data_IF_774923020137
#
_entry.id   IF_774923020137
#
_cell.length_a   1.000
_cell.length_b   1.000
_cell.length_c   1.000
_cell.angle_alpha   90.00
_cell.angle_beta   90.00
_cell.angle_gamma   90.00
#
_symmetry.space_group_name_H-M   'P 1'
#
loop_
_entity.id
_entity.type
_entity.pdbx_description
1 polymer ?
#
# COMPACT_ATOMS: atom_id res chain seq x y z
N UNK A 1 13.80 1.84 -17.57
CA UNK A 1 12.91 2.61 -18.09
C UNK A 1 11.31 2.01 -18.22
N UNK A 2 10.69 1.76 -17.03
CA UNK A 2 9.16 1.61 -16.73
C UNK A 2 8.78 2.66 -16.18
N UNK A 3 8.21 3.98 -16.71
CA UNK A 3 8.08 5.03 -16.86
C UNK A 3 6.28 4.62 -17.69
N UNK A 4 5.37 5.85 -16.76
CA UNK A 4 4.09 5.84 -17.01
C UNK A 4 2.73 4.79 -16.76
N UNK A 5 2.71 4.39 -15.96
CA UNK A 5 1.46 3.32 -15.56
C UNK A 5 0.65 4.06 -14.62
N UNK A 6 0.50 4.90 -14.15
CA UNK A 6 -0.40 5.85 -13.61
C UNK A 6 -0.98 7.43 -14.62
N UNK A 7 -0.77 6.94 -15.74
CA UNK A 7 -1.21 7.81 -17.03
C UNK A 7 -2.81 7.34 -17.48
N UNK A 8 -3.75 7.99 -17.32
CA UNK A 8 -4.80 7.84 -18.25
C UNK A 8 -5.17 6.33 -19.31
N UNK A 9 -5.29 5.47 -18.86
CA UNK A 9 -6.50 4.54 -19.96
C UNK A 9 -7.99 4.30 -19.78
N UNK A 10 -8.23 5.33 -20.46
CA UNK A 10 -10.06 5.09 -20.57
C UNK A 10 -10.50 3.55 -21.19
N UNK A 11 -10.81 2.66 -20.27
CA UNK A 11 -11.50 1.53 -20.89
C UNK A 11 -12.77 1.49 -20.28
N UNK A 12 -13.89 1.72 -20.99
CA UNK A 12 -15.10 1.09 -20.99
C UNK A 12 -15.42 -0.44 -20.86
N UNK A 13 -16.05 -0.45 -19.60
CA UNK A 13 -17.05 -1.91 -19.78
C UNK A 13 -17.62 -2.29 -18.25
N UNK A 14 -18.16 -2.16 -17.85
CA UNK A 14 -19.57 -2.59 -17.51
C UNK A 14 -18.95 -4.11 -16.44
N UNK A 15 -19.35 -4.22 -15.10
CA UNK A 15 -20.34 -5.15 -14.65
C UNK A 15 -20.76 -4.92 -13.72
N UNK A 16 -22.09 -4.60 -13.31
CA UNK A 16 -22.67 -4.64 -12.37
C UNK A 16 -22.68 -5.97 -11.43
N UNK A 17 -22.61 -5.81 -10.19
CA UNK A 17 -23.01 -6.69 -8.77
C UNK A 17 -23.40 -5.86 -7.40
N UNK A 18 -24.85 -6.32 -7.47
CA UNK A 18 -25.53 -6.00 -6.43
C UNK A 18 -25.61 -6.74 -5.22
N UNK A 19 -25.07 -6.36 -4.13
CA UNK A 19 -25.19 -7.29 -2.77
C UNK A 19 -25.46 -6.50 -1.79
N UNK A 20 -26.76 -6.27 -1.10
CA UNK A 20 -27.37 -5.72 -0.21
C UNK A 20 -27.06 -6.65 1.29
N UNK A 21 -26.26 -6.20 2.36
CA UNK A 21 -26.85 -5.98 3.19
C UNK A 21 -26.05 -5.91 4.80
N UNK A 22 -26.40 -5.31 5.69
CA UNK A 22 -26.06 -4.94 7.40
C UNK A 22 -25.21 -3.85 7.42
N UNK A 23 -25.72 -2.90 8.04
CA UNK A 23 -25.19 -2.01 9.16
C UNK A 23 -24.68 -2.26 10.03
N UNK A 24 -23.16 -2.46 10.02
CA UNK A 24 -22.53 -2.49 11.46
C UNK A 24 -21.48 -1.38 11.05
N UNK A 25 -21.06 -0.67 11.91
CA UNK A 25 -20.01 0.36 11.86
C UNK A 25 -19.00 -0.58 11.88
N UNK A 26 -18.41 -0.96 10.39
CA UNK A 26 -16.98 -1.36 10.17
C UNK A 26 -16.56 0.09 9.58
N UNK A 27 -15.50 0.60 10.30
CA UNK A 27 -14.14 1.29 9.91
C UNK A 27 -14.22 0.79 8.54
N UNK A 28 -14.24 1.39 7.70
CA UNK A 28 -14.05 1.03 5.63
C UNK A 28 -12.66 1.12 5.74
N UNK A 29 -12.18 0.19 5.92
CA UNK A 29 -10.72 0.04 5.28
C UNK A 29 -10.49 -0.46 3.98
N UNK A 30 -11.47 0.80 3.06
CA UNK A 30 -11.61 0.51 1.81
C UNK A 30 -9.86 0.38 1.05
N UNK A 31 -9.03 1.50 1.01
CA UNK A 31 -8.01 1.48 0.72
C UNK A 31 -6.82 0.38 0.96
N UNK A 32 -7.36 -0.13 1.86
CA UNK A 32 -6.26 -1.89 2.22
C UNK A 32 -7.06 -2.77 1.34
N UNK A 33 -7.94 -2.72 0.45
CA UNK A 33 -8.21 -3.60 -0.13
C UNK A 33 -7.96 -3.65 -1.85
N UNK A 34 -7.38 -2.17 -2.02
CA UNK A 34 -6.82 -1.87 -3.22
C UNK A 34 -5.41 -2.56 -2.85
N UNK A 35 -4.73 -1.60 -1.58
CA UNK A 35 -3.16 -2.37 -1.62
C UNK A 35 -3.09 -4.04 -1.37
N UNK A 36 -4.02 -4.47 -0.63
CA UNK A 36 -4.07 -5.86 -0.46
C UNK A 36 -4.06 -6.52 -2.10
N UNK A 37 -5.12 -5.97 -2.59
CA UNK A 37 -4.83 -6.86 -4.36
C UNK A 37 -3.73 -6.71 -5.25
N UNK A 38 -3.32 -5.55 -5.00
CA UNK A 38 -2.20 -4.84 -5.95
C UNK A 38 -0.89 -5.40 -5.51
N UNK A 39 -0.31 -5.76 -4.09
CA UNK A 39 0.42 -6.74 -3.43
C UNK A 39 0.05 -8.45 -3.59
N UNK A 40 -0.89 -8.91 -3.57
CA UNK A 40 -1.12 -10.05 -4.11
C UNK A 40 -0.98 -10.89 -6.00
N UNK A 41 -0.93 -9.19 -6.59
CA UNK A 41 -0.78 -9.12 -7.89
C UNK A 41 0.45 -9.34 -8.14
N UNK A 42 1.08 -8.28 -7.52
CA UNK A 42 2.65 -7.70 -7.81
C UNK A 42 3.94 -8.49 -6.85
N UNK A 43 3.79 -9.35 -6.25
CA UNK A 43 4.54 -10.34 -5.26
C UNK A 43 4.29 -11.63 -5.37
N UNK A 44 4.94 -12.44 -5.02
CA UNK A 44 4.86 -13.84 -4.91
C UNK A 44 4.01 -14.26 -3.69
N UNK A 45 3.85 -13.21 -2.74
CA UNK A 45 3.82 -13.74 -1.37
C UNK A 45 2.32 -13.27 -1.01
N UNK A 46 1.59 -13.92 0.14
CA UNK A 46 0.57 -13.65 0.47
C UNK A 46 0.78 -12.47 1.43
N UNK A 47 -0.39 -11.61 0.92
CA UNK A 47 -0.04 -9.69 1.62
C UNK A 47 -0.15 -9.82 3.06
N UNK A 48 -1.42 -10.81 3.51
CA UNK A 48 -1.16 -10.94 5.03
C UNK A 48 -0.20 -11.33 6.14
N UNK A 49 1.38 -11.70 4.80
CA UNK A 49 2.10 -11.98 5.85
C UNK A 49 2.85 -10.90 6.25
N UNK A 50 2.80 -9.76 5.18
CA UNK A 50 2.95 -8.39 5.67
C UNK A 50 2.54 -7.68 7.04
N UNK A 51 1.44 -7.96 7.56
CA UNK A 51 0.62 -7.88 8.43
C UNK A 51 1.57 -8.05 9.80
N UNK A 52 2.00 -7.07 10.54
CA UNK A 52 3.14 -7.72 11.89
C UNK A 52 4.31 -7.39 11.74
N UNK A 53 4.67 -7.88 10.32
CA UNK A 53 5.93 -7.93 9.93
C UNK A 53 6.82 -6.44 10.72
N UNK A 54 7.82 -6.50 11.16
CA UNK A 54 9.03 -5.65 11.65
C UNK A 54 7.84 -4.48 12.42
N UNK A 55 8.72 -3.39 12.17
CA UNK A 55 8.31 -2.41 13.22
C UNK A 55 7.12 -1.46 12.48
N UNK A 56 6.87 -1.34 11.22
CA UNK A 56 6.10 -0.80 10.20
C UNK A 56 5.04 -1.30 9.08
N UNK A 57 4.95 -2.69 9.23
CA UNK A 57 4.41 -3.30 8.41
C UNK A 57 3.05 -3.67 9.29
N UNK A 58 2.03 -2.62 9.14
CA UNK A 58 0.67 -2.38 9.51
C UNK A 58 -0.11 -1.08 9.80
N UNK A 59 -0.68 -1.60 10.75
CA UNK A 59 -1.02 0.11 11.81
C UNK A 59 -0.71 0.51 12.00
N UNK A 60 -0.12 1.87 12.29
CA UNK A 60 1.17 2.42 12.78
C UNK A 60 2.75 1.74 13.21
N UNK A 61 3.40 2.34 12.27
CA UNK A 61 4.92 2.72 12.19
C UNK A 61 5.45 2.70 13.77
N UNK A 62 6.83 2.33 14.39
CA UNK A 62 7.10 2.98 15.11
C UNK A 62 8.94 2.33 15.03
N UNK A 63 9.90 3.37 15.78
CA UNK A 63 11.37 3.28 16.14
C UNK A 63 11.99 2.72 14.76
N UNK A 64 12.95 1.68 14.54
CA UNK A 64 13.44 1.85 13.58
C UNK A 64 13.19 0.70 12.50
N UNK A 65 13.29 0.53 11.59
CA UNK A 65 12.63 -0.71 10.54
C UNK A 65 13.73 -1.90 10.74
N UNK A 66 13.15 -2.90 10.64
CA UNK A 66 14.36 -4.19 11.17
C UNK A 66 15.44 -4.74 10.00
N UNK A 67 14.26 -4.68 8.62
CA UNK A 67 15.44 -4.84 7.42
C UNK A 67 14.42 -4.67 6.29
N UNK A 68 15.24 -4.25 4.60
CA UNK A 68 14.49 -3.94 3.21
C UNK A 68 13.05 -3.81 3.30
N UNK A 69 12.40 -5.33 3.63
CA UNK A 69 11.09 -5.33 3.55
C UNK A 69 10.28 -4.22 4.66
N UNK A 70 10.60 -4.49 5.84
CA UNK A 70 10.22 -3.47 6.71
C UNK A 70 10.63 -1.45 6.35
N UNK A 71 11.55 -1.28 6.00
CA UNK A 71 12.12 0.15 5.05
C UNK A 71 11.36 0.05 3.65
N UNK A 72 10.45 -0.95 3.13
CA UNK A 72 8.87 -0.63 2.22
C UNK A 72 8.24 -0.29 2.52
N UNK A 73 7.99 -0.83 4.06
CA UNK A 73 6.75 -0.62 4.60
C UNK A 73 6.78 1.18 5.17
N UNK A 74 7.96 1.29 5.79
CA UNK A 74 8.32 2.60 6.33
C UNK A 74 8.43 3.78 5.04
N UNK A 75 8.35 3.25 3.66
CA UNK A 75 8.20 4.63 2.95
C UNK A 75 6.74 4.76 2.50
N UNK A 76 6.28 3.12 2.44
CA UNK A 76 4.65 3.55 1.79
C UNK A 76 3.71 4.14 2.96
N UNK A 77 4.51 4.29 4.28
CA UNK A 77 3.73 5.26 5.21
C UNK A 77 3.84 6.26 4.99
N UNK A 78 5.18 6.95 4.79
CA UNK A 78 5.69 7.95 4.78
C UNK A 78 5.13 8.45 3.19
N UNK A 79 4.45 7.65 2.05
CA UNK A 79 3.87 8.16 1.02
C UNK A 79 2.30 8.47 1.51
N UNK A 80 2.04 7.69 2.19
CA UNK A 80 0.30 7.55 2.50
C UNK A 80 -0.02 9.03 3.43
N UNK A 81 1.39 9.09 3.98
CA UNK A 81 1.63 10.59 5.20
C UNK A 81 1.71 11.79 3.63
N UNK A 82 2.49 12.03 3.14
CA UNK A 82 2.61 12.98 1.84
C UNK A 82 0.89 12.84 0.87
N UNK A 83 0.44 11.77 0.72
CA UNK A 83 -1.17 12.00 0.25
C UNK A 83 -1.83 12.72 1.46
N UNK A 84 -1.72 12.43 2.82
CA UNK A 84 -2.64 13.06 2.98
C UNK A 84 -2.87 14.39 3.74
N UNK A 85 -1.23 15.24 3.34
CA UNK A 85 -0.48 16.54 3.63
C UNK A 85 -1.04 17.08 2.15
N UNK A 86 -1.66 15.99 1.22
CA UNK A 86 -1.93 16.89 -0.13
C UNK A 86 -3.65 16.71 -0.13
N UNK A 87 -4.14 16.81 0.92
CA UNK A 87 -5.52 16.23 1.43
C UNK A 87 -6.38 15.43 0.46
N UNK A 88 -5.52 14.52 0.71
CA UNK A 88 -6.26 12.40 0.24
C UNK A 88 -6.42 11.93 1.48
N UNK A 89 -7.58 10.69 1.11
CA UNK A 89 -7.26 10.04 2.30
C UNK A 89 -7.03 8.30 1.78
N UNK A 90 -6.22 7.79 2.00
CA UNK A 90 -5.33 6.78 1.71
C UNK A 90 -6.51 5.52 1.45
N UNK A 91 -7.11 5.75 2.78
CA UNK A 91 -7.94 4.62 3.35
C UNK A 91 -9.75 4.30 2.92
N UNK A 92 -9.94 6.06 2.24
CA UNK A 92 -10.93 6.11 1.93
C UNK A 92 -11.11 6.45 -0.16
N UNK A 93 -10.35 6.77 -0.54
CA UNK A 93 -10.46 7.29 -1.76
C UNK A 93 -9.25 6.04 -2.29
N UNK A 94 -10.44 5.76 -3.31
CA UNK A 94 -10.19 4.32 -4.04
C UNK A 94 -9.52 4.79 -5.52
N UNK A 95 -9.25 4.13 -6.24
CA UNK A 95 -8.55 3.72 -7.62
C UNK A 95 -9.03 2.56 -8.49
N UNK A 96 -9.12 2.15 -9.63
CA UNK A 96 -9.48 1.05 -10.13
C UNK A 96 -7.71 0.56 -10.74
N UNK A 97 -7.51 -0.90 -10.80
CA UNK A 97 -6.64 -1.44 -10.89
C UNK A 97 -7.07 -2.77 -11.66
N UNK A 98 -6.17 -3.23 -12.01
CA UNK A 98 -6.13 -4.74 -12.85
C UNK A 98 -4.95 -5.88 -12.66
N UNK A 99 -4.95 -6.94 -13.05
CA UNK A 99 -3.65 -7.31 -12.75
C UNK A 99 -3.69 -8.14 -14.19
N UNK A 100 -2.31 -8.02 -14.89
CA UNK A 100 -1.93 -8.66 -16.05
C UNK A 100 -0.52 -9.32 -15.91
N UNK A 101 -0.56 -10.98 -15.78
CA UNK A 101 1.25 -10.87 -16.57
C UNK A 101 2.02 -10.46 -14.71
N UNK A 102 1.31 -11.09 -13.37
CA UNK A 102 1.84 -10.66 -12.33
C UNK A 102 2.32 -8.70 -12.21
N UNK A 103 1.61 -7.72 -13.35
CA UNK A 103 2.14 -6.62 -13.33
C UNK A 103 0.23 -5.71 -13.07
N UNK A 104 0.64 -4.76 -12.41
CA UNK A 104 -0.77 -4.35 -11.90
C UNK A 104 -0.58 -3.01 -12.58
N UNK A 105 -2.06 -3.00 -13.26
CA UNK A 105 -2.36 -2.04 -14.33
C UNK A 105 -3.30 -0.75 -13.74
N UNK A 106 -3.24 0.21 -13.28
CA UNK A 106 -4.00 1.15 -12.31
C UNK A 106 -4.98 2.35 -13.56
N UNK A 107 -6.33 2.14 -13.15
CA UNK A 107 -6.99 3.45 -14.11
C UNK A 107 -7.34 4.52 -12.72
N UNK A 108 -6.42 5.81 -12.70
CA UNK A 108 -6.75 7.00 -12.48
C UNK A 108 -7.87 8.11 -12.96
N UNK A 109 -8.60 8.69 -12.51
CA UNK A 109 -9.25 9.61 -12.93
C UNK A 109 -9.30 11.10 -12.43
N UNK A 110 -8.84 11.07 -10.91
CA UNK A 110 -8.23 12.91 -10.29
C UNK A 110 -6.48 11.82 -9.58
N UNK A 111 -6.42 13.30 -8.77
CA UNK A 111 -5.14 13.92 -8.20
C UNK A 111 -4.51 12.49 -7.12
N UNK A 112 -5.67 12.61 -6.27
CA UNK A 112 -6.01 11.79 -4.90
C UNK A 112 -5.21 10.23 -5.86
N UNK A 113 -6.47 9.56 -6.06
CA UNK A 113 -6.33 8.26 -7.02
C UNK A 113 -4.73 7.89 -7.56
N UNK A 114 -4.16 9.51 -7.98
CA UNK A 114 -3.03 9.02 -8.76
C UNK A 114 -1.51 9.00 -7.95
N UNK A 115 -1.79 9.39 -6.54
CA UNK A 115 -0.26 10.03 -5.64
C UNK A 115 -0.97 8.19 -4.74
N UNK A 116 -2.22 7.93 -4.30
CA UNK A 116 -2.70 7.14 -3.81
C UNK A 116 -1.89 5.77 -4.52
N UNK A 117 -1.91 5.07 -5.68
CA UNK A 117 -2.06 4.44 -6.75
C UNK A 117 -0.57 4.15 -6.35
N UNK A 118 0.35 5.63 -6.75
CA UNK A 118 1.78 5.39 -7.21
C UNK A 118 2.24 4.54 -5.50
N UNK A 119 1.77 5.27 -4.51
CA UNK A 119 2.57 5.05 -3.28
C UNK A 119 2.30 3.20 -3.33
N UNK A 120 1.18 2.68 -3.99
CA UNK A 120 0.74 0.95 -3.54
C UNK A 120 1.86 0.36 -4.52
N UNK A 121 1.96 1.20 -5.81
CA UNK A 121 3.02 0.79 -6.65
C UNK A 121 4.14 0.61 -6.78
N UNK A 122 4.31 1.51 -5.73
CA UNK A 122 6.36 1.61 -5.33
C UNK A 122 6.64 0.51 -4.17
N UNK A 123 5.27 0.22 -2.94
CA UNK A 123 5.23 -0.86 -2.64
C UNK A 123 5.42 -1.98 -2.79
N UNK A 124 4.00 -2.44 -3.94
CA UNK A 124 4.33 -3.81 -4.05
C UNK A 124 5.92 -3.86 -5.25
N UNK A 125 6.45 -2.93 -6.02
CA UNK A 125 7.64 -3.18 -6.50
C UNK A 125 8.88 -3.37 -5.39
N UNK A 126 8.74 -2.89 -4.28
CA UNK A 126 9.48 -2.60 -3.10
C UNK A 126 10.01 -3.75 -2.80
N UNK A 127 8.37 -4.15 -1.98
CA UNK A 127 8.53 -5.97 -1.72
C UNK A 127 8.72 -6.83 -2.41
N UNK A 128 8.26 -6.70 -3.89
CA UNK A 128 8.51 -7.95 -4.59
C UNK A 128 10.03 -8.46 -5.14
N UNK A 129 11.06 -7.15 -4.89
CA UNK A 129 12.66 -8.00 -4.27
C UNK A 129 13.22 -7.67 -2.94
N UNK A 130 12.68 -6.94 -1.94
CA UNK A 130 13.24 -7.22 -0.96
C UNK A 130 13.16 -8.25 -0.12
N UNK A 131 14.07 -8.54 0.36
CA UNK A 131 14.60 -10.02 1.35
C UNK A 131 13.55 -10.29 2.53
N UNK A 132 12.62 -11.15 2.29
CA UNK A 132 11.48 -11.65 3.13
C UNK A 132 11.95 -12.64 4.23
N UNK A 133 12.02 -12.03 5.74
CA UNK A 133 12.80 -12.89 6.49
C UNK A 133 11.82 -13.54 7.90
N UNK A 134 11.36 -14.57 8.17
CA UNK A 134 9.98 -14.81 9.14
C UNK A 134 10.55 -14.29 10.13
N UNK A 135 11.85 -14.43 10.82
CA UNK A 135 12.09 -13.71 12.28
C UNK A 135 11.20 -12.71 12.57
N UNK A 136 11.04 -11.68 11.39
CA UNK A 136 10.58 -10.72 11.93
C UNK A 136 8.50 -10.40 11.74
N UNK A 137 8.39 -11.86 11.57
CA UNK A 137 7.02 -11.70 11.19
C UNK A 137 6.07 -11.71 12.92
N UNK A 138 4.61 -10.84 12.72
CA UNK A 138 4.33 -10.53 14.26
C UNK A 138 5.49 -10.13 15.10
N UNK A 139 6.66 -9.25 14.55
CA UNK A 139 7.62 -8.01 15.95
C UNK A 139 7.14 -7.56 16.58
N UNK A 140 7.46 -7.89 18.02
CA UNK A 140 6.57 -7.56 18.81
C UNK A 140 7.17 -5.63 19.28
N UNK A 141 6.19 -4.71 18.89
CA UNK A 141 6.46 -3.34 18.97
C UNK A 141 7.19 -2.51 19.64
N UNK A 142 7.60 -3.29 21.24
CA UNK A 142 8.12 -2.34 22.27
C UNK A 142 9.95 -2.97 22.18
N UNK A 143 9.84 -3.96 21.00
CA UNK A 143 11.72 -4.20 20.39
C UNK A 143 11.91 -3.35 19.24
N UNK A 144 10.84 -2.45 18.79
CA UNK A 144 11.20 -1.56 17.61
C UNK A 144 11.99 -0.25 18.04
N UNK A 145 12.19 -0.04 19.26
CA UNK A 145 13.42 1.22 19.79
C UNK A 145 12.12 3.00 19.73
N UNK A 146 12.94 4.39 20.08
CA UNK A 146 12.35 5.19 20.56
C UNK A 146 13.06 6.09 19.11
N UNK A 147 14.15 5.77 18.68
CA UNK A 147 14.52 6.28 17.28
C UNK A 147 13.99 6.58 15.83
N UNK A 148 13.33 7.42 15.29
CA UNK A 148 12.18 6.99 14.25
C UNK A 148 13.26 7.62 13.16
N UNK A 149 12.92 7.24 12.03
CA UNK A 149 13.61 7.56 10.43
C UNK A 149 12.51 9.04 10.27
N UNK A 150 12.99 9.93 9.52
CA UNK A 150 12.40 11.15 8.79
C UNK A 150 12.13 9.90 7.51
N UNK A 151 10.98 10.98 6.94
CA UNK A 151 9.99 10.23 5.79
C UNK A 151 10.87 11.33 4.52
N UNK A 152 12.11 11.97 4.90
CA UNK A 152 12.96 12.19 3.89
C UNK A 152 12.18 13.54 2.56
N UNK A 153 11.48 14.31 3.09
CA UNK A 153 10.50 15.29 1.90
C UNK A 153 11.55 16.14 1.78
N UNK A 154 11.99 16.32 0.57
CA UNK A 154 12.87 18.02 0.44
C UNK A 154 11.49 18.83 0.27
N UNK A 155 11.52 19.75 1.24
CA UNK A 155 10.73 21.00 0.93
C UNK A 155 10.93 21.42 -0.52
#
# INVERSE_FOLDING_TARGET
MVLHLCSNISFSAFAVWNGVLGKKHLVNKRGLIELYGTLKCGTSRFPLAYVGYGCYCGPGGSGWPKDETDWCCHRHDCCYDFAQRQGCDPITDRYKWTCQNNTVIYAVLDRCQNIICQCDKEAAWCWRFAPFNKRYMFWPKYLCGQIYPSCGYRN
#
